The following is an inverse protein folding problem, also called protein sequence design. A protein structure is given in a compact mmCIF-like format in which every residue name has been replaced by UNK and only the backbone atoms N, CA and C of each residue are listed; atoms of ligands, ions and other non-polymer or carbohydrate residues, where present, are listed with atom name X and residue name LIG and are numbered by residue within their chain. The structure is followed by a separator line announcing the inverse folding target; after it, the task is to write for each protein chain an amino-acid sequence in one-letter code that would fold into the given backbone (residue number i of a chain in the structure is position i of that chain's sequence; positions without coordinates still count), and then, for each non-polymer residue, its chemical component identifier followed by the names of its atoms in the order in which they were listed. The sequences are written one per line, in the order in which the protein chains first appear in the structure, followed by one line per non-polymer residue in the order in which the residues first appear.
data_IF_955736330812
#
_entry.id   IF_955736330812
#
_cell.length_a   1.000
_cell.length_b   1.000
_cell.length_c   1.000
_cell.angle_alpha   90.00
_cell.angle_beta   90.00
_cell.angle_gamma   90.00
#
_symmetry.space_group_name_H-M   'P 1'
#
loop_
_entity.id
_entity.type
_entity.pdbx_description
1 polymer ?
#
# COMPACT_ATOMS: atom_id res chain seq x y z
N UNK A 1 14.66 48.61 -56.12
CA UNK A 1 15.95 47.66 -56.92
C UNK A 1 15.29 46.64 -56.96
N UNK A 2 15.42 45.78 -58.20
CA UNK A 2 15.31 44.34 -58.41
C UNK A 2 15.19 43.70 -57.19
N UNK A 3 14.48 42.28 -57.04
CA UNK A 3 14.12 41.58 -57.52
C UNK A 3 14.62 39.85 -56.64
N UNK A 4 13.43 38.70 -56.57
CA UNK A 4 13.57 37.53 -57.23
C UNK A 4 14.87 36.39 -56.46
N UNK A 5 14.25 34.66 -56.04
CA UNK A 5 12.84 34.59 -55.76
C UNK A 5 13.24 33.18 -55.08
N UNK A 6 11.97 32.50 -55.00
CA UNK A 6 11.96 30.82 -55.04
C UNK A 6 13.05 30.15 -53.78
N UNK A 7 12.27 29.75 -52.71
CA UNK A 7 11.81 28.11 -52.69
C UNK A 7 12.65 26.62 -53.22
N UNK A 8 12.67 25.69 -52.42
CA UNK A 8 11.67 24.66 -52.42
C UNK A 8 13.17 23.93 -51.18
N UNK A 9 11.87 22.75 -50.44
CA UNK A 9 10.77 21.95 -50.80
C UNK A 9 10.72 20.74 -49.11
N UNK A 10 10.31 20.55 -48.78
CA UNK A 10 9.77 19.91 -47.28
C UNK A 10 8.54 19.27 -47.00
N UNK A 11 7.44 19.55 -47.35
CA UNK A 11 6.51 18.68 -47.28
C UNK A 11 6.47 17.26 -46.53
N UNK A 12 5.16 17.36 -45.37
CA UNK A 12 5.16 15.65 -45.05
C UNK A 12 4.09 15.81 -44.30
N UNK A 13 2.71 15.54 -45.10
CA UNK A 13 1.28 15.65 -44.27
C UNK A 13 0.87 14.16 -44.33
N UNK A 14 0.83 13.46 -42.96
CA UNK A 14 0.00 11.98 -43.45
C UNK A 14 -1.51 12.05 -42.43
N UNK A 15 -2.24 12.84 -43.45
CA UNK A 15 -3.90 12.33 -42.61
C UNK A 15 -4.33 11.21 -43.27
N UNK A 16 -4.56 10.33 -42.10
CA UNK A 16 -5.31 9.21 -41.76
C UNK A 16 -6.55 9.91 -41.09
N UNK A 17 -7.73 9.28 -42.02
CA UNK A 17 -9.12 9.67 -41.47
C UNK A 17 -9.74 8.22 -41.62
N UNK A 18 -10.78 7.82 -40.78
CA UNK A 18 -11.71 6.81 -40.87
C UNK A 18 -11.98 5.93 -39.65
N UNK A 19 -12.96 6.44 -38.76
CA UNK A 19 -13.34 5.61 -37.67
C UNK A 19 -14.36 5.93 -36.51
N UNK A 20 -15.36 5.50 -37.28
CA UNK A 20 -16.61 6.57 -36.56
C UNK A 20 -17.45 5.34 -35.90
N UNK A 21 -17.59 5.07 -34.58
CA UNK A 21 -18.79 3.82 -33.90
C UNK A 21 -18.40 3.90 -32.80
N UNK A 22 -18.35 4.37 -31.67
CA UNK A 22 -18.35 3.81 -29.95
C UNK A 22 -19.81 4.51 -29.32
N UNK A 23 -20.80 3.93 -29.50
CA UNK A 23 -21.58 3.52 -28.58
C UNK A 23 -21.77 2.95 -27.51
N UNK A 24 -22.80 3.49 -26.25
CA UNK A 24 -22.57 2.56 -24.98
C UNK A 24 -21.22 2.66 -24.47
N UNK A 25 -21.32 3.36 -23.16
CA UNK A 25 -20.26 3.65 -22.03
C UNK A 25 -20.89 4.16 -20.86
N UNK A 26 -22.35 5.02 -20.71
CA UNK A 26 -22.93 5.12 -19.63
C UNK A 26 -23.42 4.11 -19.04
N UNK A 27 -22.27 3.48 -18.01
CA UNK A 27 -22.28 2.24 -16.82
C UNK A 27 -21.45 2.65 -15.35
N UNK A 28 -20.61 4.28 -15.74
CA UNK A 28 -19.79 4.23 -14.28
C UNK A 28 -19.54 4.88 -13.45
N UNK A 29 -21.18 6.09 -13.39
CA UNK A 29 -21.68 7.28 -12.42
C UNK A 29 -22.23 6.32 -12.01
N UNK A 30 -23.34 5.33 -11.75
CA UNK A 30 -23.86 4.65 -10.64
C UNK A 30 -23.49 3.70 -9.87
N UNK A 31 -22.07 3.59 -9.67
CA UNK A 31 -21.32 2.33 -8.95
C UNK A 31 -20.26 3.53 -7.70
N UNK A 32 -20.64 4.84 -7.88
CA UNK A 32 -19.84 5.35 -6.69
C UNK A 32 -20.68 6.11 -5.42
N UNK A 33 -22.48 5.96 -5.69
CA UNK A 33 -23.32 5.67 -4.52
C UNK A 33 -23.18 4.93 -3.51
N UNK A 34 -22.21 3.44 -3.84
CA UNK A 34 -21.77 2.59 -2.60
C UNK A 34 -20.63 3.04 -1.29
N UNK A 35 -20.33 4.34 -1.55
CA UNK A 35 -19.00 5.33 -1.11
C UNK A 35 -19.05 4.71 0.75
N UNK A 36 -20.21 5.41 0.89
CA UNK A 36 -20.47 5.79 2.88
C UNK A 36 -20.89 4.54 3.29
N UNK A 37 -21.09 3.08 2.98
CA UNK A 37 -21.55 2.12 3.88
C UNK A 37 -20.86 1.32 3.92
N UNK A 38 -19.30 1.87 2.74
CA UNK A 38 -18.29 1.15 2.44
C UNK A 38 -17.28 1.21 3.45
N UNK A 39 -17.40 1.55 4.51
CA UNK A 39 -16.47 1.95 5.45
C UNK A 39 -16.27 1.49 6.80
N UNK A 40 -17.90 0.83 6.94
CA UNK A 40 -18.20 0.23 8.31
C UNK A 40 -18.07 -1.58 8.29
N UNK A 41 -17.08 -1.91 6.95
CA UNK A 41 -16.90 -3.38 7.28
C UNK A 41 -15.61 -3.48 6.38
N UNK A 42 -14.62 -2.95 7.05
CA UNK A 42 -13.51 -2.89 6.85
C UNK A 42 -12.69 -3.90 7.86
N UNK A 43 -12.05 -5.11 7.21
CA UNK A 43 -11.01 -5.91 8.41
C UNK A 43 -9.45 -5.52 7.97
N UNK A 44 -8.80 -4.85 9.02
CA UNK A 44 -7.63 -4.79 9.56
C UNK A 44 -6.78 -5.53 9.69
N UNK A 45 -5.40 -5.82 8.45
CA UNK A 45 -4.33 -6.65 9.25
C UNK A 45 -3.01 -5.97 9.12
N UNK A 46 -2.65 -6.14 10.81
CA UNK A 46 -1.27 -5.03 10.52
C UNK A 46 -0.05 -6.27 10.63
N UNK A 47 1.21 -5.60 9.72
CA UNK A 47 2.49 -6.56 9.95
C UNK A 47 3.49 -5.84 10.57
N UNK A 48 4.03 -6.56 10.75
CA UNK A 48 5.33 -5.52 11.58
C UNK A 48 6.59 -6.99 11.90
N UNK A 49 7.51 -6.31 10.94
CA UNK A 49 8.56 -6.56 11.08
C UNK A 49 9.45 -6.04 12.01
N UNK A 50 10.22 -6.75 13.36
CA UNK A 50 11.33 -6.16 13.86
C UNK A 50 13.15 -6.94 13.88
N UNK A 51 13.91 -6.30 13.37
CA UNK A 51 15.40 -7.28 13.75
C UNK A 51 15.86 -6.60 14.99
N UNK A 52 16.66 -7.52 15.93
CA UNK A 52 16.54 -6.90 17.27
C UNK A 52 17.48 -8.09 17.93
N UNK A 53 18.93 -7.35 18.60
CA UNK A 53 19.48 -8.35 18.79
C UNK A 53 19.24 -9.59 19.49
N UNK A 54 19.98 -10.93 19.17
CA UNK A 54 19.63 -12.25 19.57
C UNK A 54 19.36 -12.36 21.02
N UNK A 55 20.26 -11.71 21.79
CA UNK A 55 19.82 -12.15 23.15
C UNK A 55 18.66 -11.13 23.66
N UNK A 56 17.91 -10.28 22.50
CA UNK A 56 16.65 -9.39 23.10
C UNK A 56 15.45 -10.16 22.25
N UNK A 57 15.71 -10.83 21.46
CA UNK A 57 14.07 -11.63 21.04
C UNK A 57 13.72 -12.42 21.52
N UNK A 58 13.92 -12.62 22.71
CA UNK A 58 13.38 -13.72 23.58
C UNK A 58 12.65 -12.95 24.75
N UNK A 59 13.68 -12.00 25.36
CA UNK A 59 12.68 -10.88 26.46
C UNK A 59 11.82 -10.09 25.66
N UNK A 60 12.30 -10.03 24.65
CA UNK A 60 10.76 -8.72 23.74
C UNK A 60 9.70 -9.41 23.47
N UNK A 61 9.65 -11.02 23.11
CA UNK A 61 8.58 -11.67 22.64
C UNK A 61 7.66 -12.28 24.16
N UNK A 62 8.58 -12.28 25.01
CA UNK A 62 7.57 -13.02 26.64
C UNK A 62 7.19 -11.20 26.86
N UNK A 63 7.84 -10.37 26.28
CA UNK A 63 7.20 -8.86 27.23
C UNK A 63 6.01 -8.42 26.32
N UNK A 64 5.80 -8.71 24.70
CA UNK A 64 4.86 -8.88 23.39
C UNK A 64 4.02 -9.54 24.03
N UNK A 65 4.10 -10.83 24.49
CA UNK A 65 2.77 -11.66 24.94
C UNK A 65 2.86 -11.18 26.06
N UNK A 66 3.22 -10.97 27.09
CA UNK A 66 2.59 -10.77 28.57
C UNK A 66 1.73 -9.63 28.36
N UNK A 67 2.13 -8.26 27.07
CA UNK A 67 1.67 -6.92 26.94
C UNK A 67 0.00 -7.42 26.49
N UNK A 68 -0.36 -8.50 25.62
CA UNK A 68 -0.93 -8.79 25.07
C UNK A 68 -2.29 -9.78 26.19
N UNK A 69 -1.61 -10.05 26.76
CA UNK A 69 -2.29 -11.37 27.60
C UNK A 69 -2.89 -10.30 28.74
N UNK A 70 -2.57 -9.06 29.09
CA UNK A 70 -2.67 -7.67 30.00
C UNK A 70 -3.49 -6.97 29.73
N UNK A 71 -3.84 -6.48 28.04
CA UNK A 71 -4.37 -5.57 27.66
C UNK A 71 -6.27 -6.68 27.48
N UNK A 72 -6.67 -6.63 28.40
CA UNK A 72 -7.91 -7.53 28.58
C UNK A 72 -8.87 -6.22 27.89
N UNK A 73 -8.56 -4.87 28.59
CA UNK A 73 -9.60 -3.62 28.17
C UNK A 73 -9.71 -3.36 26.42
N UNK A 74 -8.98 -3.47 25.57
CA UNK A 74 -8.77 -3.84 24.20
C UNK A 74 -9.13 -5.08 24.09
N UNK A 75 -9.36 -5.97 24.63
CA UNK A 75 -9.64 -7.66 23.76
C UNK A 75 -8.64 -8.40 23.60
N UNK A 76 -7.51 -7.98 24.00
CA UNK A 76 -6.45 -8.98 22.90
C UNK A 76 -6.56 -10.31 23.27
N UNK A 77 -6.60 -11.05 22.30
CA UNK A 77 -6.59 -12.32 21.88
C UNK A 77 -5.45 -12.63 21.10
N UNK A 78 -4.44 -13.72 22.19
CA UNK A 78 -3.40 -14.27 21.54
C UNK A 78 -3.98 -15.83 20.49
N UNK A 79 -3.50 -15.16 19.11
CA UNK A 79 -4.24 -16.78 18.13
C UNK A 79 -3.27 -17.60 17.80
N UNK A 80 -1.59 -17.05 17.67
CA UNK A 80 -0.67 -18.09 17.48
C UNK A 80 0.89 -16.96 18.41
N UNK A 81 1.95 -18.06 18.87
CA UNK A 81 3.03 -17.52 19.59
C UNK A 81 4.00 -18.64 19.41
N UNK A 82 4.83 -18.41 18.20
CA UNK A 82 5.83 -19.22 18.10
C UNK A 82 7.63 -18.81 18.32
N UNK A 83 8.66 -19.59 18.71
CA UNK A 83 9.65 -19.25 18.89
C UNK A 83 10.86 -20.17 18.62
N UNK A 84 11.55 -20.29 17.80
CA UNK A 84 12.49 -21.04 16.72
C UNK A 84 13.82 -20.56 16.80
N UNK A 85 14.33 -21.44 18.40
CA UNK A 85 15.79 -21.09 18.41
C UNK A 85 16.90 -22.06 17.84
N UNK A 86 16.75 -22.12 16.54
CA UNK A 86 17.41 -23.10 15.56
C UNK A 86 18.90 -22.14 15.33
N UNK A 87 19.74 -22.37 14.30
CA UNK A 87 20.96 -21.36 13.89
C UNK A 87 20.60 -19.99 14.09
N UNK A 88 19.42 -19.52 14.01
CA UNK A 88 18.99 -18.08 14.40
C UNK A 88 17.70 -18.28 15.33
N UNK A 89 17.51 -17.56 16.27
CA UNK A 89 16.38 -16.96 16.87
C UNK A 89 15.83 -16.08 16.08
N UNK A 90 14.50 -16.90 15.77
CA UNK A 90 13.32 -16.11 15.20
C UNK A 90 11.96 -16.46 16.27
N UNK A 91 11.15 -15.38 16.03
CA UNK A 91 9.81 -15.60 16.51
C UNK A 91 8.71 -14.76 16.00
N UNK A 92 7.42 -15.74 15.79
CA UNK A 92 6.08 -15.49 15.35
C UNK A 92 4.87 -15.20 16.08
N UNK A 93 4.21 -13.68 16.34
CA UNK A 93 3.24 -13.85 17.44
C UNK A 93 2.20 -13.23 16.30
N UNK A 94 1.16 -13.92 16.13
CA UNK A 94 -0.23 -13.36 15.99
C UNK A 94 -1.28 -13.17 16.83
N UNK A 95 -1.99 -12.19 17.08
CA UNK A 95 -3.12 -11.54 18.04
C UNK A 95 -3.69 -10.61 17.52
N UNK A 96 -5.00 -10.36 18.13
CA UNK A 96 -6.45 -9.95 17.55
C UNK A 96 -7.01 -9.02 18.93
N UNK A 97 -7.12 -7.77 18.31
CA UNK A 97 -7.40 -7.11 19.85
C UNK A 97 -8.00 -5.38 18.63
N UNK A 98 -8.89 -4.69 20.02
CA UNK A 98 -9.24 -3.66 19.24
C UNK A 98 -7.98 -2.49 18.33
N UNK A 99 -8.54 -2.06 17.50
CA UNK A 99 -7.45 -0.80 16.63
C UNK A 99 -7.03 -0.12 17.89
N UNK A 100 -7.38 0.71 19.20
CA UNK A 100 -6.42 1.48 20.11
C UNK A 100 -5.58 -0.31 21.00
N UNK A 101 -5.95 -0.81 21.32
CA UNK A 101 -4.96 -2.23 21.73
C UNK A 101 -3.70 -2.48 20.43
N UNK A 102 -4.27 -2.43 19.28
CA UNK A 102 -2.90 -3.01 17.98
C UNK A 102 -1.81 -1.41 18.19
N UNK A 103 -2.16 -0.60 18.39
CA UNK A 103 -1.44 0.49 18.43
C UNK A 103 -0.56 0.90 19.35
N UNK A 104 -0.57 0.47 20.58
CA UNK A 104 -0.05 0.55 21.95
C UNK A 104 1.11 -0.98 21.66
N UNK A 105 0.58 -1.99 21.32
CA UNK A 105 1.16 -3.32 20.99
C UNK A 105 2.56 -3.23 19.65
N UNK A 106 1.97 -2.33 18.64
CA UNK A 106 2.76 -2.37 17.15
C UNK A 106 3.72 -0.95 18.15
N UNK A 107 3.42 -0.43 19.13
CA UNK A 107 5.04 1.01 19.40
C UNK A 107 5.90 0.02 20.20
N UNK A 108 5.09 -0.44 21.06
CA UNK A 108 5.97 -1.61 21.98
C UNK A 108 6.84 -2.48 21.10
N UNK A 109 6.42 -2.99 19.92
CA UNK A 109 7.68 -3.60 19.26
C UNK A 109 8.16 -2.95 18.78
N UNK A 110 7.98 -1.82 18.13
CA UNK A 110 8.74 -1.02 17.63
C UNK A 110 9.78 -0.24 18.71
N UNK A 111 9.69 0.09 19.66
CA UNK A 111 10.58 0.00 20.51
C UNK A 111 11.66 -0.83 21.25
N UNK A 112 11.57 -2.00 20.47
CA UNK A 112 12.31 -3.22 20.57
C UNK A 112 13.34 -3.52 20.05
N UNK A 113 13.64 -2.88 18.94
CA UNK A 113 14.20 -2.79 17.83
C UNK A 113 13.89 -2.21 16.60
N UNK A 114 15.34 -2.58 15.57
CA UNK A 114 14.75 -1.88 14.53
C UNK A 114 13.68 -2.60 13.33
N UNK A 115 12.33 -1.41 13.39
CA UNK A 115 11.48 -1.65 12.05
C UNK A 115 11.58 -2.42 10.55
N UNK A 116 11.99 -3.38 10.35
CA UNK A 116 12.43 -4.03 8.95
C UNK A 116 11.54 -4.17 8.18
N UNK A 117 10.26 -3.82 8.48
CA UNK A 117 8.96 -4.29 7.72
C UNK A 117 7.77 -3.77 8.40
N UNK A 118 7.02 -2.42 8.07
CA UNK A 118 5.42 -2.46 8.51
C UNK A 118 4.80 -2.83 7.41
N UNK A 119 3.49 -2.70 7.57
CA UNK A 119 2.35 -2.83 6.58
C UNK A 119 1.12 -2.62 7.16
N UNK A 120 -0.02 -2.50 6.87
CA UNK A 120 -1.30 -2.68 7.12
C UNK A 120 -2.07 -2.97 5.52
N UNK A 121 -2.54 -4.15 5.51
CA UNK A 121 -3.89 -4.21 5.01
C UNK A 121 -4.90 -4.19 5.58
N UNK A 122 -6.03 -3.72 4.44
CA UNK A 122 -7.48 -3.51 4.16
C UNK A 122 -7.93 -4.76 3.52
N UNK A 123 -9.47 -5.50 3.98
CA UNK A 123 -10.14 -6.02 3.54
C UNK A 123 -11.57 -5.68 3.31
N UNK A 124 -12.47 -5.55 2.50
CA UNK A 124 -13.30 -5.16 2.13
C UNK A 124 -14.16 -6.14 2.56
N UNK A 125 -14.80 -6.34 3.61
CA UNK A 125 -15.97 -7.50 4.03
C UNK A 125 -17.70 -7.03 3.65
N UNK A 126 -18.03 -5.84 3.15
CA UNK A 126 -19.25 -5.54 2.86
C UNK A 126 -19.79 -5.75 1.72
N UNK A 127 -19.10 -6.55 0.71
CA UNK A 127 -19.76 -7.43 -0.03
C UNK A 127 -20.27 -8.81 0.79
N UNK A 128 -19.44 -9.51 1.37
CA UNK A 128 -19.72 -10.56 2.03
C UNK A 128 -20.84 -10.55 3.51
N UNK A 129 -20.64 -9.34 3.75
CA UNK A 129 -21.38 -9.22 5.02
C UNK A 129 -22.82 -8.73 4.05
N UNK A 130 -23.31 -7.81 3.67
CA UNK A 130 -24.37 -7.71 3.08
C UNK A 130 -25.15 -9.09 2.10
N UNK A 131 -24.35 -9.74 1.19
CA UNK A 131 -24.86 -11.08 0.83
C UNK A 131 -25.40 -12.03 2.27
N UNK A 132 -24.47 -11.96 3.07
CA UNK A 132 -24.66 -13.08 4.70
C UNK A 132 -25.85 -12.87 4.76
N UNK A 133 -26.31 -11.03 4.91
CA UNK A 133 -27.40 -10.25 5.91
C UNK A 133 -28.70 -10.77 4.95
N UNK A 134 -28.42 -10.63 3.57
CA UNK A 134 -30.17 -10.88 2.66
C UNK A 134 -30.06 -12.69 2.58
N UNK A 135 -28.88 -13.55 2.81
CA UNK A 135 -29.52 -14.97 2.61
C UNK A 135 -30.18 -14.96 4.53
N UNK A 136 -29.65 -14.48 4.80
CA UNK A 136 -30.65 -14.61 6.51
C UNK A 136 -31.84 -14.24 6.73
N UNK A 137 -32.13 -12.96 5.88
CA UNK A 137 -33.45 -12.76 5.78
C UNK A 137 -34.33 -13.70 4.98
N UNK A 138 -34.07 -13.84 3.80
CA UNK A 138 -34.43 -14.81 2.95
C UNK A 138 -34.68 -16.36 4.05
N UNK A 139 -33.88 -17.10 4.41
CA UNK A 139 -34.22 -18.08 5.46
C UNK A 139 -35.52 -17.40 6.77
N UNK A 140 -35.08 -16.38 7.21
CA UNK A 140 -36.43 -16.04 7.89
C UNK A 140 -37.72 -16.21 7.53
N UNK A 141 -37.50 -15.36 6.38
CA UNK A 141 -38.96 -15.21 5.72
C UNK A 141 -39.92 -16.74 5.22
N UNK A 142 -38.36 -17.80 4.98
CA UNK A 142 -39.36 -19.14 4.29
C UNK A 142 -39.60 -19.56 5.61
N UNK A 143 -38.70 -19.37 6.51
CA UNK A 143 -39.44 -20.00 8.03
C UNK A 143 -40.81 -19.31 8.37
N UNK A 144 -40.78 -18.36 8.47
CA UNK A 144 -42.65 -17.76 8.77
C UNK A 144 -43.33 -17.71 7.88
N UNK A 145 -43.01 -17.96 6.33
CA UNK A 145 -43.91 -18.87 5.37
C UNK A 145 -44.01 -20.37 5.91
N UNK A 146 -42.87 -21.19 6.37
CA UNK A 146 -43.56 -22.35 6.61
C UNK A 146 -43.83 -22.71 7.79
N UNK A 147 -43.99 -21.56 9.03
CA UNK A 147 -45.15 -21.47 10.06
C UNK A 147 -46.25 -21.38 10.26
N UNK A 148 -46.99 -20.21 8.75
CA UNK A 148 -47.78 -19.80 8.37
C UNK A 148 -48.56 -21.60 7.88
N UNK A 149 -47.79 -22.10 7.05
CA UNK A 149 -48.03 -23.25 5.99
C UNK A 149 -48.51 -24.19 7.20
N UNK A 150 -48.14 -24.09 8.39
CA UNK A 150 -47.80 -25.83 9.29
C UNK A 150 -49.06 -25.29 10.16
N UNK A 151 -49.47 -24.20 10.53
CA UNK A 151 -50.67 -23.71 11.32
C UNK A 151 -52.49 -23.95 10.34
N UNK A 152 -51.87 -23.90 8.98
CA UNK A 152 -52.95 -23.85 8.48
C UNK A 152 -53.41 -25.52 7.53
N UNK A 153 -51.97 -26.26 8.35
CA UNK A 153 -52.04 -27.66 7.67
C UNK A 153 -52.30 -28.92 8.65
N UNK A 154 -52.98 -28.29 9.85
CA UNK A 154 -53.04 -29.16 11.24
C UNK A 154 -54.45 -29.87 10.92
N UNK A 155 -55.04 -30.03 10.14
CA UNK A 155 -56.07 -30.75 9.49
C UNK A 155 -55.57 -32.10 8.62
N UNK A 156 -53.94 -31.79 8.07
CA UNK A 156 -53.78 -33.14 7.47
C UNK A 156 -51.99 -34.17 8.19
N UNK A 157 -51.91 -35.14 8.64
CA UNK A 157 -51.14 -35.57 9.50
C UNK A 157 -49.74 -35.56 8.57
N UNK A 158 -50.09 -35.68 7.12
CA UNK A 158 -49.19 -35.76 6.45
C UNK A 158 -48.45 -34.94 5.75
N UNK A 159 -49.32 -33.52 5.63
CA UNK A 159 -48.84 -32.40 5.20
C UNK A 159 -47.98 -31.78 6.41
N UNK A 160 -48.26 -32.12 7.72
CA UNK A 160 -47.55 -31.68 9.06
C UNK A 160 -46.37 -32.07 9.35
N UNK A 161 -45.94 -33.45 9.20
CA UNK A 161 -45.08 -34.17 9.35
C UNK A 161 -43.97 -33.86 8.29
N UNK A 162 -44.59 -33.37 6.43
CA UNK A 162 -43.47 -32.49 5.36
C UNK A 162 -43.52 -31.16 5.96
N UNK A 163 -44.12 -30.56 6.59
CA UNK A 163 -43.83 -28.92 6.73
C UNK A 163 -42.76 -28.77 7.70
N UNK A 164 -43.11 -29.73 8.97
CA UNK A 164 -42.25 -29.59 10.17
C UNK A 164 -40.81 -30.35 9.88
N UNK A 165 -40.24 -31.42 8.74
CA UNK A 165 -39.40 -31.74 8.36
C UNK A 165 -38.68 -31.00 7.46
N UNK A 166 -39.14 -29.62 6.89
CA UNK A 166 -38.65 -28.54 5.94
C UNK A 166 -38.50 -27.49 7.03
N UNK A 167 -39.49 -27.36 8.12
CA UNK A 167 -39.04 -26.26 9.16
C UNK A 167 -37.65 -26.90 10.09
N UNK A 168 -37.56 -27.62 10.30
CA UNK A 168 -36.28 -28.62 10.86
C UNK A 168 -34.76 -28.09 10.24
N UNK A 169 -34.86 -28.68 8.85
CA UNK A 169 -34.29 -28.06 7.97
C UNK A 169 -33.80 -26.96 7.63
N UNK A 170 -34.91 -25.96 7.39
CA UNK A 170 -34.40 -24.40 7.37
C UNK A 170 -33.75 -24.15 8.62
N UNK A 171 -34.36 -24.84 10.02
CA UNK A 171 -33.64 -23.99 11.67
C UNK A 171 -32.36 -24.55 11.20
N UNK A 172 -31.60 -25.58 11.09
CA UNK A 172 -30.73 -26.00 10.79
C UNK A 172 -29.41 -24.61 9.53
N UNK A 173 -30.08 -24.71 8.22
CA UNK A 173 -29.65 -23.77 7.76
C UNK A 173 -29.96 -22.19 8.01
N UNK A 174 -30.53 -21.67 9.33
CA UNK A 174 -30.72 -20.59 9.62
C UNK A 174 -29.64 -20.07 10.69
N UNK A 175 -29.24 -21.75 11.49
CA UNK A 175 -28.15 -21.11 12.73
C UNK A 175 -26.82 -21.69 11.91
N UNK A 176 -26.13 -22.57 11.17
CA UNK A 176 -25.10 -22.33 9.73
C UNK A 176 -25.08 -20.47 9.74
N UNK A 177 -25.96 -20.22 8.57
CA UNK A 177 -25.87 -18.87 8.26
C UNK A 177 -25.33 -17.74 9.42
N UNK A 178 -26.56 -17.91 10.52
CA UNK A 178 -26.19 -16.73 11.33
C UNK A 178 -24.42 -17.20 12.55
N UNK A 179 -24.34 -18.22 11.96
CA UNK A 179 -22.75 -18.78 13.01
C UNK A 179 -21.93 -18.17 11.93
N UNK A 180 -21.61 -18.27 10.39
CA UNK A 180 -21.10 -17.75 9.48
C UNK A 180 -21.36 -15.83 9.42
N UNK A 181 -22.23 -15.39 9.75
CA UNK A 181 -22.42 -13.91 9.73
C UNK A 181 -21.58 -13.36 11.33
N UNK A 182 -22.03 -14.22 11.73
CA UNK A 182 -21.19 -13.38 13.61
C UNK A 182 -19.29 -13.45 13.19
N UNK A 183 -19.15 -14.77 12.52
CA UNK A 183 -17.52 -15.15 12.32
C UNK A 183 -16.93 -13.73 11.22
N UNK A 184 -17.89 -13.38 10.11
CA UNK A 184 -17.40 -11.82 9.58
C UNK A 184 -17.70 -10.49 10.58
N UNK A 185 -18.30 -10.90 11.33
CA UNK A 185 -18.95 -9.33 12.78
C UNK A 185 -17.87 -9.31 13.48
N UNK A 186 -16.91 -10.26 13.88
CA UNK A 186 -15.88 -10.73 14.74
C UNK A 186 -14.55 -10.50 13.76
N UNK A 187 -14.53 -10.21 12.37
CA UNK A 187 -13.38 -9.99 11.96
C UNK A 187 -13.15 -8.62 11.45
N UNK A 188 -14.32 -7.63 11.42
CA UNK A 188 -14.99 -6.37 12.03
C UNK A 188 -14.55 -5.74 13.03
N UNK A 189 -15.06 -6.10 14.55
CA UNK A 189 -15.02 -5.76 15.51
C UNK A 189 -13.20 -5.46 16.03
N UNK A 190 -12.50 -6.57 15.20
CA UNK A 190 -11.47 -6.52 15.97
C UNK A 190 -9.95 -6.58 14.63
N UNK A 191 -8.96 -5.62 15.13
CA UNK A 191 -7.81 -5.99 13.77
C UNK A 191 -6.81 -7.26 14.40
N UNK A 192 -6.34 -7.72 13.16
CA UNK A 192 -5.51 -9.01 13.13
C UNK A 192 -3.97 -7.89 13.27
N UNK A 193 -2.90 -8.55 14.28
CA UNK A 193 -1.76 -8.44 14.41
C UNK A 193 -0.58 -9.19 14.05
N UNK A 194 -0.02 -9.26 13.18
CA UNK A 194 1.32 -10.30 12.88
C UNK A 194 2.18 -9.78 13.27
N UNK A 195 3.26 -10.25 13.82
CA UNK A 195 4.25 -9.84 14.80
C UNK A 195 5.38 -10.76 14.55
N UNK A 196 6.59 -10.38 13.55
CA UNK A 196 7.74 -11.07 13.54
C UNK A 196 8.97 -10.51 13.97
N UNK A 197 9.62 -11.49 14.83
CA UNK A 197 11.00 -10.64 15.46
C UNK A 197 12.33 -11.73 14.92
N UNK A 198 12.85 -11.37 14.76
CA UNK A 198 14.82 -11.33 13.94
C UNK A 198 15.14 -11.32 14.63
N UNK A 199 16.52 -12.20 15.07
CA UNK A 199 17.66 -11.87 15.41
C UNK A 199 18.55 -11.05 14.27
N UNK A 200 19.60 -10.32 14.49
CA UNK A 200 19.70 -9.49 13.68
C UNK A 200 21.25 -10.18 13.38
N UNK A 201 20.76 -10.72 11.86
CA UNK A 201 21.82 -11.74 11.41
C UNK A 201 21.30 -12.31 10.18
N UNK A 202 20.31 -12.56 9.87
CA UNK A 202 19.35 -12.20 8.68
C UNK A 202 19.09 -10.91 8.76
N UNK A 203 19.03 -10.40 7.45
CA UNK A 203 19.07 -10.40 6.71
C UNK A 203 19.29 -10.13 5.15
N UNK A 204 20.09 -11.13 4.28
CA UNK A 204 20.54 -10.84 2.95
C UNK A 204 21.68 -10.20 2.85
N UNK A 205 22.21 -10.49 2.34
CA UNK A 205 23.73 -9.81 1.84
C UNK A 205 23.36 -8.02 0.43
N UNK A 206 22.16 -8.59 0.00
CA UNK A 206 21.61 -8.11 -1.19
C UNK A 206 20.67 -7.04 -0.42
N UNK A 207 20.27 -7.24 0.82
CA UNK A 207 19.97 -5.79 1.45
C UNK A 207 20.36 -4.22 1.92
N UNK A 208 21.61 -4.76 2.55
CA UNK A 208 22.59 -3.33 2.38
C UNK A 208 22.35 -2.69 0.97
N UNK A 209 22.45 -3.60 0.00
CA UNK A 209 23.39 -3.13 -1.58
C UNK A 209 22.22 -2.57 -1.96
N UNK A 210 20.80 -2.84 -1.65
CA UNK A 210 19.35 -2.46 -2.69
C UNK A 210 19.21 -1.31 -1.63
N UNK A 211 19.07 -1.12 0.01
CA UNK A 211 18.91 -0.16 0.23
C UNK A 211 19.71 1.22 -0.13
N UNK A 212 21.38 0.93 -0.34
CA UNK A 212 22.38 1.65 -1.04
C UNK A 212 21.82 2.55 -2.00
N UNK A 213 21.54 1.26 -2.76
CA UNK A 213 20.99 1.63 -4.62
C UNK A 213 19.88 2.36 -4.33
N UNK A 214 18.91 2.42 -3.25
CA UNK A 214 17.55 3.37 -3.39
C UNK A 214 18.27 4.21 -3.35
N UNK A 215 19.00 4.83 -1.99
CA UNK A 215 19.34 6.16 -1.71
C UNK A 215 20.19 6.42 -2.71
N UNK A 216 21.24 5.67 -3.33
CA UNK A 216 21.72 6.15 -4.53
C UNK A 216 21.21 7.01 -5.38
N UNK A 217 20.31 6.48 -6.01
CA UNK A 217 19.19 7.04 -6.92
C UNK A 217 18.56 8.36 -6.90
N UNK A 218 18.07 8.31 -5.22
CA UNK A 218 17.98 9.82 -4.96
C UNK A 218 18.64 11.22 -5.04
N UNK A 219 19.82 10.34 -4.40
CA UNK A 219 20.72 10.98 -4.55
C UNK A 219 21.39 11.70 -6.04
N UNK A 220 21.44 10.52 -6.65
CA UNK A 220 21.44 10.63 -8.51
C UNK A 220 20.93 11.79 -9.07
N UNK A 221 19.72 12.08 -8.88
CA UNK A 221 18.42 13.02 -9.18
C UNK A 221 18.83 14.19 -8.66
N UNK A 222 19.60 14.43 -7.83
CA UNK A 222 20.25 15.68 -6.80
C UNK A 222 21.13 16.16 -7.85
N UNK A 223 22.01 15.51 -7.56
CA UNK A 223 23.25 15.03 -8.32
C UNK A 223 23.05 15.57 -9.73
N UNK A 224 22.62 15.15 -10.82
CA UNK A 224 22.27 15.59 -11.84
C UNK A 224 21.37 16.30 -11.89
N UNK A 225 20.45 17.22 -11.24
CA UNK A 225 20.06 18.29 -11.00
C UNK A 225 20.89 19.44 -10.77
N UNK A 226 21.77 19.23 -10.02
CA UNK A 226 23.10 19.99 -9.63
C UNK A 226 24.34 20.13 -10.57
N UNK A 227 24.08 19.26 -11.36
CA UNK A 227 25.39 19.42 -12.57
C UNK A 227 24.67 19.78 -13.77
N UNK A 228 23.70 19.74 -14.03
CA UNK A 228 22.76 20.50 -15.08
C UNK A 228 22.56 21.91 -14.37
N UNK A 229 21.93 22.50 -13.28
CA UNK A 229 22.54 23.75 -12.66
C UNK A 229 24.05 23.95 -13.01
N UNK A 230 24.61 23.70 -12.89
CA UNK A 230 26.07 23.97 -12.39
C UNK A 230 26.47 24.37 -13.66
N UNK A 231 26.19 23.27 -14.99
CA UNK A 231 26.71 23.92 -16.42
C UNK A 231 25.83 25.19 -17.19
N UNK A 232 24.69 25.23 -16.56
CA UNK A 232 23.76 26.49 -16.97
C UNK A 232 24.49 27.91 -16.56
N UNK A 233 25.42 27.99 -15.22
CA UNK A 233 25.68 28.73 -14.35
C UNK A 233 27.03 29.09 -14.90
N UNK A 234 27.76 28.20 -15.42
CA UNK A 234 29.64 27.86 -16.18
C UNK A 234 28.93 28.69 -17.63
N UNK A 235 27.79 28.63 -18.19
CA UNK A 235 28.00 28.68 -19.60
C UNK A 235 27.72 29.94 -20.28
N UNK A 236 27.66 31.46 -19.61
CA UNK A 236 27.67 32.55 -19.13
C UNK A 236 29.42 33.17 -19.39
N UNK A 237 30.43 32.64 -18.49
CA UNK A 237 31.29 32.56 -18.31
C UNK A 237 32.19 31.89 -19.51
N UNK A 238 32.11 30.99 -19.83
CA UNK A 238 32.40 30.74 -21.22
C UNK A 238 32.60 31.03 -22.04
N UNK A 239 31.34 31.89 -22.55
CA UNK A 239 31.36 32.55 -23.79
C UNK A 239 31.79 34.09 -22.97
N UNK A 240 31.72 34.42 -22.07
CA UNK A 240 32.62 35.45 -21.69
C UNK A 240 34.03 35.93 -21.87
N UNK A 241 34.86 34.43 -21.48
CA UNK A 241 36.11 33.85 -22.00
C UNK A 241 36.14 34.00 -22.98
N UNK A 242 35.38 33.45 -23.42
CA UNK A 242 35.89 33.19 -25.23
C UNK A 242 35.75 34.57 -25.86
N UNK A 243 34.52 35.70 -25.64
CA UNK A 243 34.61 36.81 -26.51
C UNK A 243 36.36 37.85 -25.74
N UNK A 244 36.27 37.71 -24.13
CA UNK A 244 37.60 38.55 -23.60
C UNK A 244 38.97 37.71 -23.79
N UNK A 245 38.59 36.64 -24.27
CA UNK A 245 40.34 36.30 -24.39
C UNK A 245 40.73 36.48 -25.81
N UNK A 246 40.17 36.64 -26.45
CA UNK A 246 41.20 37.20 -27.91
C UNK A 246 41.36 38.72 -27.97
N UNK A 247 40.63 39.63 -27.33
CA UNK A 247 41.02 40.99 -27.10
C UNK A 247 42.31 40.95 -26.36
N UNK A 248 42.04 40.61 -25.13
CA UNK A 248 43.48 40.48 -24.15
C UNK A 248 44.41 39.96 -24.89
N UNK A 249 44.46 39.01 -25.61
CA UNK A 249 45.60 38.43 -26.49
C UNK A 249 46.17 39.71 -27.60
N UNK A 250 45.12 40.29 -28.06
CA UNK A 250 45.19 41.69 -29.12
C UNK A 250 45.68 42.62 -28.54
N UNK A 251 45.36 42.91 -27.55
CA UNK A 251 45.94 44.35 -26.40
C UNK A 251 47.15 43.68 -25.74
N UNK A 252 47.80 42.67 -26.23
CA UNK A 252 49.00 42.03 -25.54
C UNK A 252 50.33 42.46 -26.59
N UNK A 253 49.47 41.84 -27.50
CA UNK A 253 50.00 41.56 -28.46
C UNK A 253 50.53 43.10 -29.32
N UNK A 254 49.38 44.25 -29.44
CA UNK A 254 49.78 45.86 -29.34
C UNK A 254 50.96 46.16 -28.40
N UNK A 255 50.58 45.93 -27.21
CA UNK A 255 52.02 46.50 -26.01
C UNK A 255 53.38 46.13 -26.90
N UNK A 256 53.72 44.55 -26.75
CA UNK A 256 54.82 44.18 -27.31
C UNK A 256 55.18 44.99 -28.36
N UNK A 257 54.07 45.67 -29.32
CA UNK A 257 55.13 45.95 -30.54
C UNK A 257 55.32 47.64 -30.28
N UNK A 258 55.29 48.06 -29.47
CA UNK A 258 55.56 49.64 -28.79
C UNK A 258 57.10 49.74 -27.93
N UNK A 259 57.69 48.54 -27.60
CA UNK A 259 58.67 48.31 -26.69
C UNK A 259 60.28 48.52 -27.21
N UNK A 260 60.08 48.82 -28.86
CA UNK A 260 61.14 48.35 -29.56
C UNK A 260 61.85 49.78 -30.83
N UNK A 261 61.18 50.98 -30.01
CA UNK A 261 61.83 52.46 -30.45
C UNK A 261 62.27 53.47 -29.10
N UNK A 262 63.72 53.70 -29.49
CA UNK A 262 63.75 54.83 -28.31
C UNK A 262 64.92 53.90 -27.54
N UNK A 263 65.96 54.81 -27.26
CA UNK A 263 67.14 55.36 -27.79
C UNK A 263 68.25 55.68 -27.31
N UNK A 264 68.97 55.53 -28.45
CA UNK A 264 70.50 55.61 -27.94
C UNK A 264 71.16 56.83 -27.34
N UNK A 265 71.89 57.05 -26.13
CA UNK A 265 72.88 57.55 -25.99
C UNK A 265 73.98 57.50 -25.33
#
# INVERSE_FOLDING_TARGET
MKKVYISLLGLLLLAGCGGKGESAGQSSAARLDGKEKGSEFLAYEHNVSVDTHEAQVRPLYEKVVAACKADTDNGCLLLDSSIDGGRYVHARISMRAKPAGIKKLVALVAAGGDVTSQGTKVEDLGRPVLDSKKRLDMLKQYQAQLQDLEKRSGANVDALIKVTKELATVQVELEQATAANALLMQRIDTDLLNVALSAEGKQSFWRPVKRALGNFTENLSQGVANAITAMAYILPWLIAFVLLFPLGRKGWRRLRGVADKGGTH
#
